data_IF_127944259376
#
_entry.id   IF_127944259376
#
_cell.length_a   1.000
_cell.length_b   1.000
_cell.length_c   1.000
_cell.angle_alpha   90.00
_cell.angle_beta   90.00
_cell.angle_gamma   90.00
#
_symmetry.space_group_name_H-M   'P 1'
#
loop_
_entity.id
_entity.type
_entity.pdbx_description
1 polymer ?
#
# COMPACT_ATOMS: atom_id res chain seq x y z
N UNK A 1 2.81 18.10 -27.42
CA UNK A 1 3.08 19.31 -28.09
C UNK A 1 1.87 19.29 -28.83
N UNK A 2 1.29 19.79 -28.54
CA UNK A 2 -0.39 20.36 -28.93
C UNK A 2 -0.18 20.99 -31.08
N UNK A 3 -0.42 20.70 -31.75
CA UNK A 3 -0.75 21.41 -32.75
C UNK A 3 -2.12 21.22 -32.98
N UNK A 4 -2.83 22.73 -32.93
CA UNK A 4 -4.01 23.21 -33.42
C UNK A 4 -4.60 23.30 -35.05
N UNK A 5 -5.79 22.25 -34.98
CA UNK A 5 -6.07 21.78 -36.68
C UNK A 5 -6.82 23.52 -37.11
N UNK A 6 -6.21 24.43 -36.69
CA UNK A 6 -6.94 25.23 -37.60
C UNK A 6 -6.17 25.70 -38.28
N UNK A 7 -4.87 25.12 -38.83
CA UNK A 7 -4.10 26.15 -39.61
C UNK A 7 -3.85 25.45 -41.17
N UNK A 8 -4.61 24.27 -41.34
CA UNK A 8 -4.77 23.34 -42.70
C UNK A 8 -5.68 24.20 -44.09
N UNK A 9 -6.90 24.40 -43.07
CA UNK A 9 -7.88 25.32 -44.03
C UNK A 9 -8.00 26.76 -44.36
N UNK A 10 -6.67 27.02 -44.61
CA UNK A 10 -6.21 28.31 -45.24
C UNK A 10 -5.49 28.21 -46.32
N UNK A 11 -4.97 26.91 -46.79
CA UNK A 11 -3.93 26.87 -47.90
C UNK A 11 -4.58 26.70 -49.18
N UNK A 12 -6.36 26.32 -49.22
CA UNK A 12 -6.85 25.67 -50.39
C UNK A 12 -7.93 26.73 -50.88
N UNK A 13 -7.67 28.39 -51.10
CA UNK A 13 -8.75 29.07 -52.22
C UNK A 13 -8.22 29.29 -53.52
N UNK A 14 -7.18 28.57 -53.81
CA UNK A 14 -6.70 29.63 -55.07
C UNK A 14 -6.50 28.30 -56.51
N UNK A 15 -7.27 27.75 -56.68
CA UNK A 15 -6.57 26.88 -58.11
C UNK A 15 -7.32 26.47 -58.83
N UNK A 16 -7.20 26.37 -60.50
CA UNK A 16 -8.02 26.41 -61.18
C UNK A 16 -9.08 25.40 -61.62
N UNK A 17 -10.08 25.21 -62.06
CA UNK A 17 -10.60 23.85 -62.63
C UNK A 17 -10.50 23.26 -63.33
N UNK A 18 -10.12 22.12 -63.43
CA UNK A 18 -9.64 20.81 -64.72
C UNK A 18 -8.28 20.02 -64.38
N UNK A 19 -8.33 19.52 -62.61
CA UNK A 19 -7.34 17.85 -63.06
C UNK A 19 -8.01 16.98 -61.67
N UNK A 20 -8.11 16.04 -62.27
CA UNK A 20 -9.03 14.68 -61.95
C UNK A 20 -7.62 14.24 -61.19
N UNK A 21 -7.07 14.50 -60.15
CA UNK A 21 -6.73 13.77 -59.36
C UNK A 21 -7.19 13.15 -58.25
N UNK A 22 -6.64 11.48 -58.53
CA UNK A 22 -7.13 10.35 -57.28
C UNK A 22 -6.74 11.21 -56.33
N UNK A 23 -8.17 11.08 -55.49
CA UNK A 23 -7.92 11.65 -53.63
C UNK A 23 -7.60 9.93 -52.86
N UNK A 24 -6.72 9.92 -52.47
CA UNK A 24 -5.88 9.01 -51.60
C UNK A 24 -6.48 9.28 -50.49
N UNK A 25 -7.72 9.36 -49.88
CA UNK A 25 -8.45 8.75 -48.56
C UNK A 25 -7.26 7.92 -47.66
N UNK A 26 -6.15 8.68 -47.42
CA UNK A 26 -5.68 8.42 -46.43
C UNK A 26 -6.26 8.30 -44.93
N UNK A 27 -6.76 6.91 -44.91
CA UNK A 27 -7.08 6.29 -43.92
C UNK A 27 -5.88 6.24 -42.87
N UNK A 28 -5.94 7.48 -42.28
CA UNK A 28 -5.18 7.37 -41.06
C UNK A 28 -5.84 6.24 -39.91
N UNK A 29 -5.60 4.87 -40.10
CA UNK A 29 -6.19 3.84 -38.83
C UNK A 29 -5.02 4.62 -37.59
N UNK A 30 -5.81 4.98 -36.64
CA UNK A 30 -5.38 4.96 -35.39
C UNK A 30 -5.46 3.56 -34.88
N UNK A 31 -4.11 3.17 -35.24
CA UNK A 31 -3.62 1.64 -34.30
C UNK A 31 -4.34 2.24 -33.26
N UNK A 32 -4.88 1.29 -32.36
CA UNK A 32 -4.74 1.35 -31.08
C UNK A 32 -3.45 0.86 -30.38
N UNK A 33 -2.60 1.92 -29.48
CA UNK A 33 -1.81 2.36 -29.22
C UNK A 33 -1.65 0.89 -28.57
N UNK A 34 -0.93 0.01 -29.21
CA UNK A 34 -0.40 -1.53 -28.70
C UNK A 34 -0.38 -1.41 -27.07
N UNK A 35 -0.40 -1.66 -25.97
CA UNK A 35 -0.21 -2.09 -24.54
C UNK A 35 1.07 -3.04 -24.86
N UNK A 36 2.25 -2.27 -24.91
CA UNK A 36 3.72 -2.76 -24.94
C UNK A 36 3.49 -3.80 -23.32
N UNK A 37 2.66 -4.80 -23.16
CA UNK A 37 2.70 -5.57 -21.77
C UNK A 37 3.64 -7.23 -22.22
N UNK A 38 5.17 -5.85 -21.50
CA UNK A 38 6.30 -6.58 -21.43
C UNK A 38 6.68 -7.72 -20.87
N UNK A 39 5.57 -7.45 -19.67
CA UNK A 39 4.89 -8.54 -18.05
C UNK A 39 5.05 -9.46 -18.91
N UNK A 40 5.57 -10.68 -19.74
CA UNK A 40 5.06 -11.58 -20.43
C UNK A 40 5.12 -13.09 -19.35
N UNK A 41 4.47 -13.08 -18.33
CA UNK A 41 4.18 -13.71 -16.93
C UNK A 41 3.46 -14.83 -17.14
N UNK A 42 4.30 -15.86 -16.85
CA UNK A 42 3.09 -17.21 -17.09
C UNK A 42 3.57 -17.91 -15.55
N UNK A 43 2.36 -18.88 -15.16
CA UNK A 43 2.37 -19.39 -13.93
C UNK A 43 3.55 -20.02 -13.68
N UNK A 44 4.45 -20.92 -14.58
CA UNK A 44 6.01 -21.65 -14.31
C UNK A 44 6.91 -20.42 -13.92
N UNK A 45 6.88 -18.84 -14.50
CA UNK A 45 7.72 -18.16 -14.39
C UNK A 45 7.30 -17.62 -13.14
N UNK A 46 5.75 -17.49 -12.40
CA UNK A 46 5.34 -16.96 -11.09
C UNK A 46 5.86 -18.69 -10.04
N UNK A 47 5.62 -19.40 -10.46
CA UNK A 47 6.24 -20.69 -9.90
C UNK A 47 7.35 -20.46 -9.27
N UNK A 48 8.31 -19.96 -9.98
CA UNK A 48 9.94 -20.12 -10.03
C UNK A 48 10.15 -18.49 -9.11
N UNK A 49 9.72 -17.05 -9.42
CA UNK A 49 9.83 -16.05 -8.66
C UNK A 49 9.42 -16.32 -7.31
N UNK A 50 8.39 -16.92 -6.87
CA UNK A 50 7.30 -17.08 -5.52
C UNK A 50 8.23 -18.90 -5.00
N UNK A 51 9.46 -19.09 -5.44
CA UNK A 51 10.25 -20.64 -5.12
C UNK A 51 10.12 -20.47 -3.50
N UNK A 52 10.75 -19.30 -2.90
CA UNK A 52 11.18 -18.84 -1.55
C UNK A 52 9.75 -18.87 -0.44
N UNK A 53 8.33 -18.85 -1.11
CA UNK A 53 6.97 -18.68 -0.15
C UNK A 53 6.49 -19.70 0.43
N UNK A 54 6.30 -19.32 1.62
CA UNK A 54 5.56 -20.78 2.22
C UNK A 54 4.17 -21.01 1.53
N UNK A 55 4.03 -21.29 0.43
CA UNK A 55 2.79 -21.33 -0.32
C UNK A 55 2.23 -22.49 0.18
N UNK A 56 0.39 -22.67 0.16
CA UNK A 56 -0.48 -23.15 0.96
C UNK A 56 -0.82 -24.02 -0.43
N UNK A 57 -1.17 -23.32 -1.40
CA UNK A 57 -1.96 -23.61 -2.71
C UNK A 57 -1.46 -22.85 -3.92
N UNK A 58 -1.39 -23.06 -5.59
CA UNK A 58 -0.99 -22.21 -6.15
C UNK A 58 0.67 -22.10 -6.30
N UNK A 59 1.32 -20.96 -7.75
CA UNK A 59 0.10 -19.70 -8.22
C UNK A 59 -0.98 -21.04 -9.18
N UNK A 60 -1.91 -20.47 -9.56
CA UNK A 60 -2.53 -20.93 -10.81
C UNK A 60 -3.70 -19.89 -11.09
N UNK A 61 -4.10 -19.68 -12.08
CA UNK A 61 -4.78 -18.71 -13.22
C UNK A 61 -6.51 -19.65 -13.03
N UNK A 62 -7.73 -17.67 -12.60
CA UNK A 62 -8.40 -17.85 -12.31
C UNK A 62 -9.55 -16.89 -12.95
N UNK A 63 -10.65 -17.22 -13.04
CA UNK A 63 -11.28 -15.96 -13.41
C UNK A 63 -11.62 -14.71 -12.38
N UNK A 64 -11.59 -13.30 -12.35
CA UNK A 64 -11.75 -12.81 -11.54
C UNK A 64 -12.58 -11.53 -12.18
N UNK A 65 -13.22 -10.67 -11.02
CA UNK A 65 -13.69 -9.26 -11.59
C UNK A 65 -12.83 -8.34 -10.83
N UNK A 66 -11.94 -7.41 -11.29
CA UNK A 66 -11.27 -6.62 -10.78
C UNK A 66 -11.99 -5.39 -10.17
N UNK A 67 -11.04 -4.21 -9.60
CA UNK A 67 -11.79 -3.19 -8.79
C UNK A 67 -12.71 -2.21 -9.41
N UNK A 68 -12.63 -1.80 -10.53
CA UNK A 68 -13.55 -0.78 -11.54
C UNK A 68 -14.34 -2.21 -12.23
N UNK A 69 -14.63 -3.52 -11.78
CA UNK A 69 -15.95 -4.29 -12.30
C UNK A 69 -14.85 -5.16 -14.32
N UNK A 70 -14.07 -4.75 -14.14
CA UNK A 70 -13.66 -5.37 -15.65
C UNK A 70 -13.32 -6.83 -15.02
N UNK A 71 -14.14 -8.09 -16.27
CA UNK A 71 -13.45 -9.67 -15.93
C UNK A 71 -12.21 -9.29 -16.45
N UNK A 72 -11.58 -10.11 -15.65
CA UNK A 72 -10.61 -10.11 -16.32
C UNK A 72 -9.82 -12.17 -15.68
N UNK A 73 -8.32 -12.50 -16.68
CA UNK A 73 -7.83 -13.53 -15.88
C UNK A 73 -6.66 -13.03 -14.62
N UNK A 74 -6.61 -13.66 -13.85
CA UNK A 74 -5.92 -13.43 -12.28
C UNK A 74 -5.25 -14.67 -12.38
N UNK A 75 -3.48 -14.26 -11.36
CA UNK A 75 -3.68 -15.54 -10.88
C UNK A 75 -3.68 -15.30 -9.67
N UNK A 76 -3.48 -16.46 -8.69
CA UNK A 76 -4.14 -16.56 -7.50
C UNK A 76 -3.19 -17.41 -6.51
N UNK A 77 -2.19 -16.73 -5.68
CA UNK A 77 -1.57 -18.02 -4.45
C UNK A 77 -2.21 -17.88 -2.97
N UNK A 78 -2.04 -18.35 -2.76
CA UNK A 78 -2.20 -18.86 -0.95
C UNK A 78 -0.91 -19.20 -0.06
N UNK A 79 0.36 -18.40 0.78
CA UNK A 79 0.91 -18.50 1.24
C UNK A 79 0.67 -17.89 2.79
N UNK A 80 0.75 -19.00 3.57
CA UNK A 80 1.34 -18.57 5.03
C UNK A 80 1.65 -17.44 5.41
N UNK A 81 1.40 -16.78 6.91
CA UNK A 81 1.22 -15.48 7.47
C UNK A 81 2.49 -15.40 8.01
N UNK A 82 3.73 -15.74 7.34
CA UNK A 82 5.57 -15.94 8.23
C UNK A 82 6.14 -15.86 6.86
N UNK A 83 7.68 -15.36 7.41
CA UNK A 83 8.34 -15.77 6.54
C UNK A 83 8.88 -16.90 6.73
N UNK A 84 10.01 -17.64 5.21
CA UNK A 84 10.79 -18.19 5.40
C UNK A 84 12.24 -17.87 5.02
N UNK A 85 12.27 -16.80 4.83
CA UNK A 85 13.76 -15.66 4.56
C UNK A 85 14.33 -15.31 5.32
N UNK A 86 13.62 -15.18 6.52
CA UNK A 86 14.50 -14.08 7.49
C UNK A 86 13.80 -14.55 8.86
N UNK A 87 14.65 -14.18 10.24
CA UNK A 87 13.97 -14.11 11.42
C UNK A 87 13.19 -12.75 11.71
N UNK A 88 12.04 -12.66 12.40
CA UNK A 88 11.47 -12.17 12.61
C UNK A 88 11.55 -11.10 14.10
N UNK A 89 11.57 -9.78 13.76
CA UNK A 89 12.00 -8.74 15.08
C UNK A 89 13.54 -8.40 14.86
N UNK A 90 13.97 -7.80 16.11
CA UNK A 90 13.40 -7.43 17.12
C UNK A 90 12.34 -6.25 16.64
N UNK A 91 11.02 -6.35 17.99
CA UNK A 91 10.61 -4.92 17.12
C UNK A 91 10.79 -4.12 18.18
N UNK A 92 10.55 -4.11 20.05
CA UNK A 92 10.55 -3.42 21.35
C UNK A 92 11.45 -4.16 21.95
N UNK A 93 12.35 -3.03 22.70
CA UNK A 93 13.70 -2.70 23.55
C UNK A 93 12.46 -3.19 24.82
N UNK A 94 13.34 -3.91 25.39
CA UNK A 94 13.17 -4.54 27.15
C UNK A 94 13.04 -3.65 27.95
N UNK A 95 14.15 -2.74 28.27
CA UNK A 95 14.91 -1.71 28.75
C UNK A 95 15.08 -0.16 28.11
N UNK A 96 14.86 1.06 29.12
CA UNK A 96 15.84 2.04 28.40
C UNK A 96 17.40 2.45 27.97
N UNK A 97 17.91 1.06 28.23
CA UNK A 97 19.28 0.93 28.04
C UNK A 97 19.78 -0.12 26.93
N UNK A 98 18.26 -0.39 26.78
CA UNK A 98 19.04 -1.67 25.08
C UNK A 98 19.00 -0.81 23.54
N UNK A 99 20.46 -1.47 23.19
CA UNK A 99 20.50 -0.56 22.00
C UNK A 99 19.76 -1.08 20.88
N UNK A 100 20.51 -0.33 19.34
CA UNK A 100 19.33 -0.68 18.21
C UNK A 100 19.33 -2.24 18.32
N UNK A 101 20.07 -3.03 18.52
CA UNK A 101 20.29 -4.59 18.04
C UNK A 101 18.64 -5.02 18.96
N UNK A 102 18.55 -4.78 19.76
CA UNK A 102 16.85 -5.15 20.99
C UNK A 102 15.84 -4.37 20.34
N UNK A 103 15.69 -3.62 19.06
CA UNK A 103 14.46 -3.40 18.62
C UNK A 103 14.90 -2.75 17.66
N UNK A 104 13.53 -2.55 16.93
CA UNK A 104 13.26 -2.28 15.08
C UNK A 104 13.25 -1.06 14.73
N UNK A 105 12.56 -0.84 14.33
CA UNK A 105 12.85 0.95 13.43
C UNK A 105 11.68 1.60 13.81
N UNK A 106 11.23 2.64 13.91
CA UNK A 106 10.12 3.11 13.53
C UNK A 106 10.26 4.70 12.67
N UNK A 107 9.28 4.94 11.69
CA UNK A 107 9.18 5.78 10.30
C UNK A 107 8.55 6.96 10.34
N UNK A 108 8.87 8.07 10.41
CA UNK A 108 8.57 9.16 10.79
C UNK A 108 8.88 10.26 10.02
N UNK A 109 8.46 11.06 9.46
CA UNK A 109 8.11 12.37 8.54
C UNK A 109 9.43 12.04 7.39
N UNK A 110 9.20 11.35 6.92
CA UNK A 110 10.41 10.50 5.94
C UNK A 110 11.58 10.08 6.24
N UNK A 111 12.19 9.72 8.04
CA UNK A 111 13.00 9.14 8.34
C UNK A 111 12.86 8.24 8.97
N UNK A 112 13.91 7.22 8.88
CA UNK A 112 13.55 6.16 9.69
C UNK A 112 14.77 5.95 10.91
N UNK A 113 14.14 5.61 12.08
CA UNK A 113 14.74 5.60 13.63
C UNK A 113 14.84 4.47 14.25
N UNK A 114 16.09 3.80 14.65
CA UNK A 114 16.27 2.97 15.70
C UNK A 114 15.44 3.20 16.69
N UNK A 115 14.44 2.26 17.19
CA UNK A 115 13.55 2.15 18.45
C UNK A 115 14.70 1.64 19.57
N UNK A 116 15.76 2.09 19.69
CA UNK A 116 16.67 2.19 21.35
C UNK A 116 15.67 1.98 22.62
N UNK A 117 16.50 2.05 23.69
CA UNK A 117 15.96 2.76 24.99
C UNK A 117 16.30 4.38 24.81
N UNK A 118 16.55 4.52 24.23
CA UNK A 118 17.44 5.65 24.43
C UNK A 118 15.94 6.59 23.40
N UNK A 119 15.82 6.41 22.22
CA UNK A 119 14.66 6.56 21.44
C UNK A 119 13.59 6.74 22.37
N UNK A 120 12.81 5.40 23.26
CA UNK A 120 11.85 5.15 23.82
C UNK A 120 12.12 6.63 24.66
N UNK A 121 13.14 6.79 25.98
CA UNK A 121 13.01 7.80 26.97
C UNK A 121 13.17 9.23 26.28
N UNK A 122 13.01 9.31 25.08
CA UNK A 122 13.02 10.37 24.30
C UNK A 122 11.87 10.93 23.36
N UNK A 123 10.83 9.91 23.45
CA UNK A 123 9.51 10.06 22.92
C UNK A 123 8.86 11.59 22.97
N UNK A 124 8.80 12.24 24.48
CA UNK A 124 8.20 12.69 25.07
C UNK A 124 8.43 14.28 24.40
N UNK A 125 10.17 14.63 24.12
CA UNK A 125 10.71 15.57 23.43
C UNK A 125 10.92 15.35 22.33
N UNK A 126 10.71 14.55 21.64
CA UNK A 126 10.93 13.38 19.75
C UNK A 126 9.12 14.46 19.22
N UNK A 127 8.10 14.59 19.95
CA UNK A 127 6.99 14.66 19.90
C UNK A 127 6.17 16.00 20.14
N UNK A 128 7.32 16.77 21.45
CA UNK A 128 6.43 18.04 21.80
C UNK A 128 5.22 17.34 22.87
N UNK A 129 5.38 16.49 23.39
CA UNK A 129 3.91 15.96 24.22
C UNK A 129 4.65 15.43 25.81
N UNK A 130 4.47 15.88 26.40
CA UNK A 130 4.62 15.03 28.15
C UNK A 130 4.40 13.63 28.82
N UNK A 131 2.84 13.91 28.06
CA UNK A 131 1.90 12.83 27.87
C UNK A 131 3.05 11.39 27.67
N UNK A 132 3.86 11.22 27.12
CA UNK A 132 4.62 10.26 26.41
C UNK A 132 5.34 9.60 27.06
N UNK A 133 4.86 8.26 28.52
CA UNK A 133 5.46 7.48 29.04
C UNK A 133 5.40 5.83 28.81
N UNK A 134 6.24 5.35 27.68
CA UNK A 134 6.51 3.63 27.55
C UNK A 134 7.14 2.85 28.28
N UNK A 135 7.82 3.92 29.55
CA UNK A 135 8.70 3.02 30.12
C UNK A 135 8.18 3.47 32.02
N UNK A 136 8.23 2.48 32.33
CA UNK A 136 8.76 2.75 34.27
C UNK A 136 9.90 3.46 34.14
N UNK A 137 9.59 4.77 35.25
CA UNK A 137 10.57 5.77 35.37
C UNK A 137 11.44 5.34 36.40
N UNK A 138 10.94 4.66 37.19
CA UNK A 138 12.15 4.04 38.38
C UNK A 138 12.90 2.75 37.86
N UNK A 139 12.49 2.17 37.13
CA UNK A 139 13.27 0.54 36.74
C UNK A 139 14.22 1.02 35.17
N UNK A 140 13.58 2.04 34.46
CA UNK A 140 13.65 1.43 33.03
C UNK A 140 12.73 0.84 31.92
N UNK A 141 12.30 0.02 33.04
CA UNK A 141 11.42 -1.38 31.83
C UNK A 141 10.54 -0.44 30.73
N UNK A 142 10.70 -0.99 29.79
CA UNK A 142 9.62 -0.43 28.86
C UNK A 142 8.57 -1.66 29.02
N UNK A 143 7.34 -0.65 28.44
CA UNK A 143 6.07 -1.45 28.69
C UNK A 143 5.88 -2.19 27.23
N UNK A 144 6.29 -3.20 27.26
CA UNK A 144 6.44 -4.52 25.92
C UNK A 144 4.53 -4.76 25.84
N UNK A 145 4.45 -5.23 24.72
CA UNK A 145 2.85 -6.00 24.75
C UNK A 145 3.53 -7.62 24.69
N UNK A 146 4.00 -8.04 25.54
CA UNK A 146 4.57 -9.71 25.56
C UNK A 146 3.29 -10.58 25.68
N UNK A 147 2.41 -10.47 24.92
CA UNK A 147 1.63 -11.10 25.55
C UNK A 147 -0.21 -11.37 24.65
N UNK A 148 -0.65 -12.14 23.51
CA UNK A 148 -1.87 -11.99 23.12
C UNK A 148 -3.04 -11.11 23.86
N UNK A 149 -2.63 -10.62 24.98
CA UNK A 149 -4.17 -9.49 25.07
C UNK A 149 -3.42 -8.48 24.99
N UNK A 150 -2.32 -8.31 25.56
CA UNK A 150 -1.90 -6.65 25.53
C UNK A 150 -1.88 -6.74 24.02
N UNK A 151 -1.37 -7.29 23.19
CA UNK A 151 -0.82 -7.12 21.22
C UNK A 151 -2.24 -6.96 20.99
N UNK A 152 -3.43 -7.35 21.22
CA UNK A 152 -4.70 -7.34 21.32
C UNK A 152 -5.70 -6.15 21.38
N UNK A 153 -5.05 -5.73 22.58
CA UNK A 153 -5.62 -4.75 23.22
C UNK A 153 -4.82 -3.31 22.85
N UNK A 154 -3.56 -3.33 22.37
CA UNK A 154 -3.02 -1.89 21.76
C UNK A 154 -2.70 -2.39 20.50
N UNK A 155 -2.90 -2.77 19.45
CA UNK A 155 -2.46 -3.22 17.90
C UNK A 155 -4.51 -2.63 17.12
N UNK A 156 -4.98 -2.30 17.74
CA UNK A 156 -6.09 -1.92 17.31
C UNK A 156 -6.74 0.17 17.25
N UNK A 157 -7.43 0.46 16.06
CA UNK A 157 -7.87 1.76 16.39
C UNK A 157 -8.27 2.74 17.55
N UNK A 158 -9.64 1.85 18.67
CA UNK A 158 -9.64 2.23 19.99
C UNK A 158 -9.14 1.84 21.03
N UNK A 159 -7.90 2.14 21.16
CA UNK A 159 -6.94 1.33 22.45
C UNK A 159 -7.66 1.96 23.89
N UNK A 160 -8.39 1.15 24.83
CA UNK A 160 -8.56 1.32 25.98
C UNK A 160 -7.23 1.96 26.96
N UNK A 161 -7.74 2.66 27.74
CA UNK A 161 -6.56 3.16 28.94
C UNK A 161 -5.62 2.42 28.95
N UNK A 162 -5.94 1.30 29.37
CA UNK A 162 -4.81 0.01 30.00
C UNK A 162 -3.77 0.18 29.20
N UNK A 163 -4.01 -0.61 27.47
CA UNK A 163 -3.12 -0.70 26.76
C UNK A 163 -2.29 0.32 25.71
N UNK A 164 -2.52 1.53 26.32
CA UNK A 164 -2.12 2.89 25.84
C UNK A 164 -0.74 2.54 26.48
N UNK A 165 0.32 3.66 26.37
CA UNK A 165 1.77 3.86 26.56
C UNK A 165 2.37 2.60 26.94
N UNK A 166 2.24 1.90 25.47
CA UNK A 166 3.19 0.78 25.13
C UNK A 166 3.97 0.21 23.81
N UNK A 167 4.63 -0.01 24.13
CA UNK A 167 5.74 -0.44 23.01
C UNK A 167 5.31 -1.46 22.40
N UNK A 168 3.91 -1.63 20.88
CA UNK A 168 3.48 -2.38 20.80
C UNK A 168 4.06 -3.57 19.68
N UNK A 169 3.77 -4.44 20.45
CA UNK A 169 4.54 -5.78 19.13
C UNK A 169 3.50 -7.02 19.52
N UNK A 170 3.39 -7.98 18.48
CA UNK A 170 2.78 -9.13 17.94
C UNK A 170 3.68 -10.14 18.06
N UNK A 171 3.28 -10.93 18.44
CA UNK A 171 4.27 -12.40 18.48
C UNK A 171 3.91 -13.64 16.91
N UNK A 172 4.65 -13.91 16.38
CA UNK A 172 4.16 -15.33 15.51
C UNK A 172 3.41 -16.02 16.21
N UNK A 173 3.52 -17.09 17.39
CA UNK A 173 3.17 -17.73 18.39
C UNK A 173 2.01 -17.14 18.67
N UNK A 174 1.38 -15.87 18.42
CA UNK A 174 -0.03 -15.60 18.61
C UNK A 174 -1.20 -15.74 17.59
N UNK A 175 -0.78 -16.38 16.46
CA UNK A 175 -1.22 -16.46 15.15
C UNK A 175 -1.67 -18.00 15.01
N UNK A 176 -2.82 -18.13 14.42
CA UNK A 176 -3.40 -19.31 13.77
C UNK A 176 -2.54 -20.21 13.20
N UNK A 177 -2.14 -21.41 13.29
CA UNK A 177 -1.03 -22.33 12.63
C UNK A 177 -1.62 -22.23 11.43
N UNK A 178 -2.73 -22.49 11.32
CA UNK A 178 -3.78 -22.69 9.55
C UNK A 178 -4.12 -21.41 9.27
N UNK A 179 -3.37 -20.11 9.29
CA UNK A 179 -3.61 -18.66 9.36
C UNK A 179 -2.73 -18.64 8.14
N UNK A 180 -3.60 -17.95 6.74
CA UNK A 180 -2.81 -17.96 4.98
C UNK A 180 -3.89 -16.70 4.72
N UNK A 181 -2.70 -16.64 3.94
CA UNK A 181 -3.55 -14.94 3.24
C UNK A 181 -3.55 -15.77 1.39
N UNK A 182 -4.60 -15.56 0.41
CA UNK A 182 -4.96 -15.51 -0.71
C UNK A 182 -4.71 -14.03 -1.17
N UNK A 183 -3.82 -14.15 -2.38
CA UNK A 183 -3.89 -12.89 -3.18
C UNK A 183 -4.20 -13.42 -4.64
N UNK A 184 -5.45 -12.41 -5.08
CA UNK A 184 -5.70 -12.79 -6.81
C UNK A 184 -5.04 -11.58 -7.03
N UNK A 185 -4.29 -11.53 -8.29
CA UNK A 185 -3.60 -10.41 -9.15
C UNK A 185 -4.27 -10.28 -10.73
N UNK A 186 -4.24 -9.53 -10.99
CA UNK A 186 -4.66 -9.76 -12.54
C UNK A 186 -3.69 -9.91 -13.21
N UNK A 187 -3.55 -10.52 -14.39
CA UNK A 187 -2.60 -10.98 -15.34
C UNK A 187 -3.12 -10.89 -16.83
N UNK A 188 -3.15 -9.83 -17.67
CA UNK A 188 -2.10 -8.35 -17.71
C UNK A 188 -2.75 -7.46 -16.66
N UNK A 189 -2.26 -7.09 -16.26
CA UNK A 189 -3.05 -5.55 -15.65
C UNK A 189 -4.17 -4.77 -17.01
N UNK A 190 -4.89 -4.17 -16.21
CA UNK A 190 -6.04 -3.08 -16.81
C UNK A 190 -5.82 -1.89 -16.48
N UNK A 191 -4.74 -1.22 -17.06
CA UNK A 191 -4.87 0.42 -16.77
C UNK A 191 -6.45 1.07 -16.13
N UNK A 192 -6.17 2.08 -15.29
CA UNK A 192 -7.50 2.89 -14.99
C UNK A 192 -6.93 4.36 -15.20
N UNK A 193 -8.08 4.99 -15.72
CA UNK A 193 -8.10 6.48 -15.89
C UNK A 193 -7.73 7.31 -14.43
N UNK A 194 -7.54 7.00 -13.33
CA UNK A 194 -7.20 7.50 -12.35
C UNK A 194 -6.64 6.53 -11.35
N UNK A 195 -5.22 6.58 -11.03
CA UNK A 195 -4.67 5.79 -9.94
C UNK A 195 -5.50 5.91 -8.91
N UNK A 196 -5.70 4.48 -7.64
CA UNK A 196 -6.11 4.16 -6.96
C UNK A 196 -5.44 4.10 -5.71
N UNK A 197 -5.24 4.59 -3.98
CA UNK A 197 -5.47 3.81 -3.09
C UNK A 197 -4.67 2.58 -2.63
N UNK A 198 -3.18 2.34 -2.02
CA UNK A 198 -3.29 1.20 -1.74
C UNK A 198 -3.66 0.67 -0.52
N UNK A 199 -4.38 1.44 0.35
CA UNK A 199 -5.37 1.48 1.44
C UNK A 199 -6.81 -0.15 1.21
N UNK A 200 -6.83 0.18 -0.40
CA UNK A 200 -8.22 -0.62 -0.32
C UNK A 200 -7.36 -2.74 -0.39
N UNK A 201 -6.63 -2.84 -0.75
CA UNK A 201 -5.92 -3.80 -0.97
C UNK A 201 -4.31 -4.42 -0.48
N UNK A 202 -3.46 -2.98 0.21
CA UNK A 202 -2.00 -2.86 0.35
C UNK A 202 -1.37 -2.81 -1.36
N UNK A 203 -0.34 -2.48 -0.99
CA UNK A 203 0.82 -2.36 -2.51
C UNK A 203 0.86 -3.39 -2.82
N UNK A 204 1.05 -4.91 -2.81
CA UNK A 204 1.25 -6.43 -3.31
C UNK A 204 1.47 -7.16 -2.53
N UNK A 205 2.18 -8.25 -2.82
CA UNK A 205 2.94 -9.27 -2.47
C UNK A 205 4.84 -9.31 -2.93
N UNK A 206 5.24 -9.66 -2.02
CA UNK A 206 6.68 -9.97 -2.51
C UNK A 206 6.79 -11.20 -2.76
N UNK A 207 8.00 -11.74 -3.29
CA UNK A 207 8.23 -13.36 -4.00
C UNK A 207 8.13 -13.69 -2.46
N UNK A 208 8.86 -13.17 -1.36
CA UNK A 208 8.97 -14.32 -0.45
C UNK A 208 7.62 -14.98 0.00
N UNK A 209 6.28 -14.34 -0.27
CA UNK A 209 5.03 -14.33 0.05
C UNK A 209 4.32 -13.45 1.07
N UNK A 210 5.10 -12.30 1.75
CA UNK A 210 4.52 -11.72 2.26
C UNK A 210 3.85 -10.43 1.81
N UNK A 211 3.08 -9.70 3.04
CA UNK A 211 2.42 -8.76 2.09
C UNK A 211 2.89 -7.47 2.34
N UNK A 212 2.76 -6.76 1.10
CA UNK A 212 4.12 -5.43 1.06
C UNK A 212 2.07 -4.59 0.67
N UNK A 213 2.31 -3.98 2.42
CA UNK A 213 0.72 -3.62 2.77
C UNK A 213 0.85 -1.98 2.19
N UNK A 214 -0.33 -1.09 2.09
CA UNK A 214 -0.25 0.55 2.75
C UNK A 214 0.64 1.31 3.73
N UNK A 215 0.66 2.18 3.48
CA UNK A 215 0.86 3.08 4.45
C UNK A 215 0.39 2.59 6.20
N UNK A 216 1.37 2.58 6.84
CA UNK A 216 0.70 2.21 8.38
C UNK A 216 0.23 3.55 9.24
N UNK A 217 -0.98 3.39 9.47
CA UNK A 217 -1.49 4.26 10.01
C UNK A 217 -1.22 4.85 11.29
N UNK A 218 -0.25 5.81 11.19
CA UNK A 218 0.82 6.45 11.99
C UNK A 218 -0.04 7.48 12.89
N UNK A 219 -0.61 8.26 12.17
CA UNK A 219 -1.97 9.21 13.09
C UNK A 219 -2.44 8.52 14.26
N UNK A 220 -3.01 7.05 13.39
CA UNK A 220 -3.95 6.50 14.55
C UNK A 220 -3.28 5.59 16.09
N UNK A 221 -2.06 5.45 15.74
CA UNK A 221 -0.82 4.86 16.42
C UNK A 221 -0.51 5.93 17.25
N UNK A 222 -0.04 7.24 16.76
CA UNK A 222 0.35 8.08 18.13
C UNK A 222 -0.61 8.70 18.67
N UNK A 223 -1.91 8.62 17.65
CA UNK A 223 -3.24 9.40 18.79
C UNK A 223 -3.37 8.46 20.10
N UNK A 224 -3.15 7.35 19.70
CA UNK A 224 -3.55 6.24 20.79
C UNK A 224 -2.06 6.49 22.04
N UNK A 225 -1.22 6.96 22.29
CA UNK A 225 -0.06 7.39 23.16
C UNK A 225 0.10 5.22 22.80
N UNK A 226 0.41 4.69 21.79
CA UNK A 226 1.33 3.60 21.26
C UNK A 226 2.17 3.71 20.75
N UNK A 227 3.47 3.12 20.64
CA UNK A 227 4.20 2.96 19.45
C UNK A 227 4.36 1.47 19.20
N UNK A 228 4.55 1.27 17.57
CA UNK A 228 3.95 -0.27 16.99
C UNK A 228 5.33 0.17 15.86
N UNK A 229 6.50 -0.20 16.69
CA UNK A 229 7.84 -0.82 15.41
C UNK A 229 7.63 -1.55 14.39
N UNK A 230 8.50 -1.69 13.39
CA UNK A 230 8.65 -2.79 12.65
C UNK A 230 9.53 -3.55 13.33
N UNK A 231 10.32 -4.34 12.50
CA UNK A 231 11.70 -4.96 12.67
C UNK A 231 12.57 -3.74 11.02
N UNK A 232 14.05 -4.53 11.34
CA UNK A 232 14.77 -4.06 10.42
C UNK A 232 14.49 -4.46 9.18
N UNK A 233 13.63 -5.09 8.78
CA UNK A 233 13.42 -5.76 7.49
C UNK A 233 11.99 -4.92 7.39
N UNK A 234 11.53 -3.89 7.95
CA UNK A 234 10.65 -3.24 7.54
C UNK A 234 8.96 -3.68 7.80
N UNK A 235 8.77 -4.78 8.79
CA UNK A 235 7.51 -5.82 9.16
C UNK A 235 7.33 -5.31 10.16
N UNK A 236 6.21 -5.72 10.32
CA UNK A 236 5.42 -6.63 11.64
C UNK A 236 4.31 -7.00 11.74
N UNK A 237 3.71 -7.64 12.80
CA UNK A 237 2.55 -8.77 13.17
C UNK A 237 1.71 -7.93 13.27
N UNK A 238 0.28 -8.15 13.08
CA UNK A 238 -0.67 -8.32 13.61
C UNK A 238 -1.63 -9.43 13.69
N UNK A 239 -2.98 -9.02 13.91
CA UNK A 239 -3.61 -10.64 14.84
C UNK A 239 -4.34 -11.03 13.38
N UNK A 240 -4.51 -10.36 12.71
CA UNK A 240 -5.57 -10.50 11.44
C UNK A 240 -4.80 -10.59 9.81
N UNK A 241 -3.69 -10.24 9.81
CA UNK A 241 -2.67 -10.39 8.62
C UNK A 241 -1.41 -11.41 8.89
N UNK A 242 -1.28 -11.18 10.18
CA UNK A 242 0.17 -12.15 10.69
C UNK A 242 1.41 -10.69 10.06
N UNK A 243 2.51 -11.55 9.84
CA UNK A 243 3.47 -10.79 9.65
C UNK A 243 3.54 -9.77 7.94
N UNK A 244 3.61 -8.40 7.96
CA UNK A 244 4.02 -7.80 6.40
C UNK A 244 4.71 -6.87 6.61
N UNK A 245 4.57 -6.18 5.64
CA UNK A 245 5.87 -4.73 5.06
C UNK A 245 5.19 -3.83 5.57
N UNK A 246 5.74 -2.67 5.42
CA UNK A 246 5.40 -1.56 5.56
C UNK A 246 6.42 -0.30 4.85
N UNK A 247 7.62 -0.94 5.00
CA UNK A 247 8.54 -0.37 3.82
C UNK A 247 9.39 -1.63 3.29
N UNK A 248 10.18 -1.43 2.54
CA UNK A 248 10.92 -2.62 1.79
C UNK A 248 11.82 -1.74 1.94
N UNK A 249 13.23 -2.71 2.31
CA UNK A 249 14.25 -3.05 2.50
C UNK A 249 15.26 -4.40 2.46
N UNK A 250 16.62 -3.76 2.88
CA UNK A 250 17.85 -4.67 2.34
C UNK A 250 17.00 -6.64 2.92
N UNK A 251 16.09 -7.07 3.77
CA UNK A 251 15.55 -7.94 3.31
C UNK A 251 14.80 -8.84 2.49
N UNK A 252 14.67 -8.02 1.57
CA UNK A 252 13.46 -8.38 0.28
C UNK A 252 14.37 -8.87 -1.02
N UNK A 253 15.80 -8.50 -0.46
CA UNK A 253 17.33 -8.64 -1.87
C UNK A 253 17.40 -10.24 -2.21
N UNK A 254 17.49 -10.71 -0.98
CA UNK A 254 17.62 -12.31 -1.29
C UNK A 254 16.21 -13.10 -2.01
N UNK A 255 15.39 -12.85 -2.19
CA UNK A 255 13.79 -13.21 -2.67
C UNK A 255 14.12 -12.24 -4.21
N UNK A 256 14.55 -11.54 -4.05
CA UNK A 256 14.46 -10.32 -5.59
C UNK A 256 14.93 -10.85 -6.79
N UNK A 257 13.84 -10.87 -7.85
CA UNK A 257 14.86 -11.23 -9.09
C UNK A 257 15.08 -10.20 -10.29
N UNK A 258 16.22 -10.91 -10.60
CA UNK A 258 17.05 -10.11 -11.30
C UNK A 258 15.80 -9.92 -12.94
N UNK A 259 15.92 -8.72 -13.42
CA UNK A 259 15.18 -8.44 -14.53
C UNK A 259 15.91 -7.93 -15.06
N UNK A 260 16.45 -7.13 -16.51
CA UNK A 260 17.10 -6.30 -17.35
C UNK A 260 17.44 -4.46 -16.53
N UNK A 261 15.89 -4.28 -15.90
CA UNK A 261 16.47 -3.28 -15.26
C UNK A 261 16.28 -3.19 -13.37
N UNK A 262 17.07 -3.82 -13.29
CA UNK A 262 17.10 -3.92 -12.07
C UNK A 262 16.80 -5.41 -11.55
N UNK A 263 16.49 -5.68 -10.25
CA UNK A 263 15.68 -6.80 -9.24
C UNK A 263 14.04 -6.39 -8.66
N UNK A 264 13.59 -7.09 -8.67
CA UNK A 264 12.02 -7.19 -8.49
C UNK A 264 11.85 -7.90 -7.38
N UNK A 265 11.25 -6.88 -6.18
CA UNK A 265 11.02 -7.98 -4.93
C UNK A 265 9.86 -8.45 -4.74
N UNK A 266 8.93 -8.11 -6.25
CA UNK A 266 7.42 -8.33 -5.51
C UNK A 266 6.42 -8.08 -6.79
N UNK A 267 5.29 -8.32 -6.93
CA UNK A 267 4.30 -7.56 -7.63
C UNK A 267 3.12 -6.83 -7.03
N UNK A 268 2.71 -5.57 -7.34
CA UNK A 268 1.79 -5.23 -6.74
C UNK A 268 0.23 -5.39 -7.39
N UNK A 269 -0.64 -5.19 -6.26
CA UNK A 269 -2.24 -5.95 -6.23
C UNK A 269 -2.68 -5.48 -7.91
N UNK A 270 -1.93 -4.54 -9.11
CA UNK A 270 -2.49 -4.11 -9.97
C UNK A 270 -1.49 -4.85 -11.14
N UNK A 271 -0.67 -6.02 -10.84
CA UNK A 271 -0.03 -6.78 -11.92
C UNK A 271 1.03 -6.53 -12.23
N UNK A 272 1.78 -5.15 -11.70
CA UNK A 272 3.01 -4.78 -12.43
C UNK A 272 3.89 -5.16 -11.37
N UNK A 273 5.29 -5.18 -11.32
CA UNK A 273 6.45 -5.40 -10.73
C UNK A 273 6.28 -4.09 -10.19
N UNK A 274 7.16 -4.50 -8.65
CA UNK A 274 7.54 -3.98 -7.69
C UNK A 274 9.20 -3.98 -7.58
N UNK A 275 9.64 -3.35 -8.24
CA UNK A 275 11.37 -3.24 -8.18
C UNK A 275 11.86 -2.54 -6.81
N UNK A 276 12.89 -2.83 -6.64
CA UNK A 276 14.17 -2.59 -5.51
C UNK A 276 14.26 -0.94 -5.86
N UNK A 277 14.26 0.08 -5.05
CA UNK A 277 14.30 1.00 -5.07
C UNK A 277 15.19 1.87 -6.04
N UNK A 278 16.40 1.68 -5.83
CA UNK A 278 17.51 1.96 -6.61
C UNK A 278 18.11 0.74 -7.75
N UNK A 279 18.24 1.11 -8.76
CA UNK A 279 18.49 0.26 -9.57
C UNK A 279 20.11 -0.57 -9.37
N UNK A 280 20.57 -1.59 -10.11
CA UNK A 280 22.06 -2.05 -9.96
C UNK A 280 22.95 -1.33 -9.79
N UNK A 281 23.22 0.18 -10.39
CA UNK A 281 24.47 0.85 -10.18
C UNK A 281 24.06 1.73 -8.67
N UNK A 282 22.85 1.86 -8.06
CA UNK A 282 22.90 1.98 -6.57
C UNK A 282 22.09 3.71 -7.22
N UNK A 283 21.62 3.78 -8.49
CA UNK A 283 20.75 5.34 -8.87
C UNK A 283 19.15 4.47 -8.69
N UNK A 284 18.59 5.97 -7.95
CA UNK A 284 17.00 5.91 -8.43
C UNK A 284 16.73 6.50 -9.60
N UNK A 285 15.74 6.05 -10.07
CA UNK A 285 15.22 6.88 -11.32
C UNK A 285 14.69 8.40 -11.32
N UNK A 286 15.10 8.70 -12.01
CA UNK A 286 14.71 10.24 -11.78
C UNK A 286 13.31 10.84 -12.35
N UNK A 287 12.24 9.91 -13.35
CA UNK A 287 11.29 9.72 -13.99
C UNK A 287 9.82 9.28 -13.58
N UNK A 288 10.20 8.84 -12.27
CA UNK A 288 9.03 8.33 -11.38
C UNK A 288 7.91 9.49 -11.50
N UNK A 289 6.57 8.42 -11.94
CA UNK A 289 5.56 9.19 -11.36
C UNK A 289 5.17 9.26 -10.31
N UNK A 290 4.09 9.99 -9.68
CA UNK A 290 3.45 10.01 -9.00
C UNK A 290 2.75 8.84 -7.45
N UNK A 291 3.24 7.91 -8.51
CA UNK A 291 2.62 6.36 -7.75
C UNK A 291 4.36 5.62 -7.53
N UNK A 292 5.49 6.32 -7.62
CA UNK A 292 6.59 5.50 -7.58
C UNK A 292 6.91 4.78 -8.72
N UNK A 293 6.27 4.80 -9.93
CA UNK A 293 6.75 3.58 -11.46
C UNK A 293 6.86 4.17 -12.68
N UNK A 294 7.32 4.24 -13.70
CA UNK A 294 7.75 4.70 -15.06
C UNK A 294 7.72 3.72 -15.99
N UNK A 295 7.72 3.80 -17.50
CA UNK A 295 7.40 2.89 -18.66
C UNK A 295 9.08 3.07 -18.97
N UNK A 296 9.56 1.62 -19.43
CA UNK A 296 10.14 1.33 -19.94
C UNK A 296 9.77 0.56 -21.40
N UNK A 297 10.68 0.53 -22.76
CA UNK A 297 10.76 -0.38 -23.97
C UNK A 297 10.63 -1.78 -23.12
N UNK A 298 11.36 -1.84 -21.97
CA UNK A 298 11.64 -3.87 -21.76
C UNK A 298 11.07 -4.12 -21.06
N UNK A 299 10.41 -3.54 -20.04
CA UNK A 299 9.73 -4.05 -18.92
C UNK A 299 8.37 -3.41 -18.70
N UNK A 300 7.71 -2.49 -19.69
CA UNK A 300 6.35 -2.37 -19.87
C UNK A 300 6.56 -0.82 -18.28
N UNK A 301 5.47 -0.49 -17.59
CA UNK A 301 5.29 0.19 -17.02
C UNK A 301 5.83 -0.43 -15.34
N UNK A 302 6.47 -0.48 -14.43
CA UNK A 302 7.02 -1.07 -12.92
C UNK A 302 7.05 0.12 -12.21
N UNK A 303 6.73 -0.30 -11.24
CA UNK A 303 6.66 0.86 -9.28
C UNK A 303 7.97 0.29 -9.22
N UNK A 304 9.26 1.30 -8.54
CA UNK A 304 10.25 1.44 -7.22
C UNK A 304 9.29 1.19 -5.90
N UNK A 305 10.32 0.49 -5.46
CA UNK A 305 9.78 0.45 -4.06
C UNK A 305 10.41 2.30 -3.20
N UNK A 306 9.16 2.57 -2.16
CA UNK A 306 9.22 3.32 -1.81
C UNK A 306 10.48 3.66 -0.91
N UNK A 307 10.95 5.21 -0.46
CA UNK A 307 12.52 5.07 0.63
C UNK A 307 11.41 4.66 2.02
N UNK A 308 12.54 4.17 2.39
CA UNK A 308 11.53 3.17 4.46
C UNK A 308 11.17 4.48 4.94
N UNK A 309 11.51 5.72 5.31
CA UNK A 309 10.91 6.42 6.02
C UNK A 309 9.72 6.89 5.63
N UNK A 310 9.09 6.88 4.17
CA UNK A 310 8.20 7.36 3.86
C UNK A 310 6.86 7.17 4.20
N UNK A 311 7.00 5.61 4.86
CA UNK A 311 6.02 4.91 5.00
C UNK A 311 5.19 4.42 3.91
N UNK A 312 5.71 4.11 2.87
CA UNK A 312 4.64 3.76 1.74
C UNK A 312 5.60 3.21 0.67
N UNK A 313 5.60 1.54 0.77
CA UNK A 313 5.96 1.10 -0.34
C UNK A 313 5.48 1.51 -1.63
N UNK A 314 4.48 1.55 -1.74
CA UNK A 314 3.84 2.69 -3.15
C UNK A 314 2.79 3.47 -3.25
N UNK A 315 2.78 4.56 -3.75
CA UNK A 315 2.57 5.48 -3.90
C UNK A 315 0.71 5.55 -4.12
N UNK A 316 0.53 5.06 -5.17
CA UNK A 316 -0.70 4.26 -5.73
C UNK A 316 -0.80 3.24 -6.45
N UNK A 317 -1.80 2.69 -6.73
CA UNK A 317 -2.23 1.57 -8.23
C UNK A 317 -2.54 2.89 -9.54
N UNK A 318 -1.73 2.36 -10.47
CA UNK A 318 -1.96 2.95 -12.01
C UNK A 318 -3.20 2.16 -12.65
N UNK A 319 -3.42 0.80 -12.11
CA UNK A 319 -4.16 -0.09 -12.74
C UNK A 319 -5.39 -0.65 -11.89
N UNK A 320 -6.55 -1.66 -12.59
CA UNK A 320 -7.12 -2.23 -11.67
C UNK A 320 -6.82 -3.18 -10.53
N UNK A 321 -7.36 -2.86 -9.43
CA UNK A 321 -6.61 -4.39 -8.62
C UNK A 321 -7.19 -5.32 -8.37
N UNK A 322 -7.05 -6.62 -7.97
CA UNK A 322 -7.69 -8.12 -7.60
C UNK A 322 -8.26 -7.56 -6.10
N UNK A 323 -8.02 -8.97 -5.61
CA UNK A 323 -8.46 -9.19 -4.09
C UNK A 323 -7.30 -9.99 -3.14
N UNK A 324 -7.44 -9.58 -1.93
CA UNK A 324 -6.48 -10.25 -0.56
C UNK A 324 -7.86 -10.97 -0.13
N UNK A 325 -7.83 -12.12 0.27
CA UNK A 325 -8.52 -12.73 1.52
C UNK A 325 -7.90 -13.76 1.97
N UNK A 326 -8.57 -13.81 3.28
CA UNK A 326 -7.89 -14.34 4.24
C UNK A 326 -8.69 -16.08 4.62
N UNK A 327 -9.64 -15.67 3.84
CA UNK A 327 -10.37 -17.32 3.06
C UNK A 327 -9.91 -17.97 2.06
N UNK A 328 -9.14 -18.92 2.06
CA UNK A 328 -8.69 -20.05 1.23
C UNK A 328 -9.97 -20.59 -0.30
N UNK A 329 -9.63 -20.23 -1.64
CA UNK A 329 -10.53 -20.65 -2.17
C UNK A 329 -12.17 -19.52 -2.69
N UNK A 330 -11.96 -18.02 -1.99
CA UNK A 330 -12.58 -17.25 -2.38
C UNK A 330 -12.68 -16.91 -3.66
N UNK A 331 -13.88 -16.58 -4.57
CA UNK A 331 -14.25 -16.04 -5.57
C UNK A 331 -13.64 -14.60 -5.89
N UNK A 332 -12.82 -14.33 -6.19
CA UNK A 332 -12.46 -12.96 -6.73
C UNK A 332 -13.63 -11.58 -7.42
N UNK A 333 -14.14 -10.60 -6.66
CA UNK A 333 -15.03 -9.32 -6.66
C UNK A 333 -14.05 -8.33 -6.31
N UNK A 334 -13.57 -8.21 -6.13
CA UNK A 334 -12.84 -6.91 -6.45
C UNK A 334 -13.84 -5.15 -6.39
N UNK A 335 -14.74 -5.52 -7.13
CA UNK A 335 -15.77 -4.42 -7.28
C UNK A 335 -16.87 -4.26 -6.90
N UNK A 336 -17.09 -5.09 -6.14
CA UNK A 336 -17.93 -5.48 -4.49
C UNK A 336 -17.04 -5.44 -3.34
N UNK A 337 -15.62 -4.87 -3.13
CA UNK A 337 -15.02 -4.92 -1.63
C UNK A 337 -15.02 -3.36 -1.79
N UNK A 338 -15.65 -2.59 -2.26
CA UNK A 338 -16.34 -1.25 -1.88
C UNK A 338 -17.24 -0.99 -0.51
N UNK A 339 -17.14 -2.28 -0.06
CA UNK A 339 -16.94 -2.11 1.56
C UNK A 339 -16.92 -3.68 1.99
N UNK A 340 -15.86 -4.23 2.12
CA UNK A 340 -15.68 -5.52 2.82
C UNK A 340 -14.28 -5.94 3.68
N UNK A 341 -14.45 -6.67 4.61
CA UNK A 341 -13.24 -6.63 5.64
C UNK A 341 -12.01 -6.55 5.56
N UNK A 342 -11.51 -5.47 5.61
CA UNK A 342 -9.67 -5.92 5.67
C UNK A 342 -9.32 -4.65 5.60
N UNK A 343 -9.74 -3.62 5.85
CA UNK A 343 -9.44 -2.20 5.93
C UNK A 343 -9.63 -1.29 6.82
N UNK A 344 -8.69 -0.69 8.16
CA UNK A 344 -9.13 -0.73 9.25
C UNK A 344 -10.38 0.53 8.58
N UNK A 345 -11.51 0.32 9.91
CA UNK A 345 -12.65 1.27 9.98
C UNK A 345 -12.82 2.81 9.91
N UNK A 346 -12.39 3.46 8.77
CA UNK A 346 -12.50 4.88 8.78
C UNK A 346 -13.95 4.72 8.24
N UNK A 347 -14.68 6.41 8.14
CA UNK A 347 -15.78 6.82 7.91
C UNK A 347 -16.32 6.24 6.52
N UNK A 348 -17.22 5.84 5.95
CA UNK A 348 -17.88 5.36 4.64
C UNK A 348 -17.75 7.18 4.10
N UNK A 349 -17.07 8.00 3.34
CA UNK A 349 -17.37 9.13 3.27
C UNK A 349 -18.44 9.34 2.40
N UNK A 350 -18.36 7.75 1.24
CA UNK A 350 -19.35 8.31 0.35
C UNK A 350 -21.02 8.37 1.46
N UNK A 351 -21.08 7.27 2.15
CA UNK A 351 -22.71 7.18 2.79
C UNK A 351 -22.65 8.59 3.80
N UNK A 352 -21.71 9.10 4.68
CA UNK A 352 -21.94 10.23 5.42
C UNK A 352 -22.29 11.40 4.09
N UNK A 353 -21.54 11.89 2.98
CA UNK A 353 -21.79 12.66 1.90
C UNK A 353 -23.30 12.38 1.18
N UNK A 354 -23.96 11.03 1.64
CA UNK A 354 -25.16 10.59 1.20
C UNK A 354 -26.26 11.17 1.75
N UNK A 355 -25.65 11.37 3.36
CA UNK A 355 -26.20 11.44 4.69
C UNK A 355 -26.63 13.00 4.91
N UNK A 356 -25.70 13.67 4.56
CA UNK A 356 -25.35 14.96 4.83
C UNK A 356 -25.94 15.93 3.45
N UNK A 357 -26.02 15.02 2.69
CA UNK A 357 -26.74 15.69 1.34
C UNK A 357 -25.71 16.25 0.26
N UNK A 358 -24.67 16.19 0.16
CA UNK A 358 -22.87 16.96 -0.11
C UNK A 358 -22.39 15.99 -0.96
N UNK A 359 -21.47 16.22 -2.16
CA UNK A 359 -20.40 15.53 -2.74
C UNK A 359 -19.55 15.01 -2.04
N UNK A 360 -18.83 13.73 -2.03
CA UNK A 360 -17.92 12.95 -1.20
C UNK A 360 -16.69 14.21 -1.50
N UNK A 361 -16.38 14.05 -2.49
CA UNK A 361 -15.20 15.34 -2.64
C UNK A 361 -15.60 16.45 -2.01
N UNK A 362 -16.76 17.40 -1.59
CA UNK A 362 -17.18 18.27 -1.21
C UNK A 362 -16.89 18.31 0.60
N UNK A 363 -17.13 16.98 0.79
CA UNK A 363 -16.81 16.48 2.24
C UNK A 363 -15.51 16.23 2.63
N UNK A 364 -14.89 15.88 1.72
CA UNK A 364 -13.05 15.13 1.80
C UNK A 364 -12.55 16.99 2.01
N UNK A 365 -12.87 17.48 1.11
CA UNK A 365 -11.91 18.55 0.87
C UNK A 365 -12.28 19.81 1.83
N UNK A 366 -13.75 19.83 2.84
CA UNK A 366 -13.84 20.30 3.51
C UNK A 366 -13.60 19.78 4.83
N UNK A 367 -12.85 18.58 4.95
CA UNK A 367 -12.13 17.49 6.54
C UNK A 367 -11.11 18.30 6.30
N UNK A 368 -10.60 18.11 4.90
CA UNK A 368 -8.59 18.59 4.85
C UNK A 368 -7.94 17.09 5.37
N UNK A 369 -6.74 17.38 5.52
CA UNK A 369 -5.84 16.29 5.90
C UNK A 369 -6.45 16.08 7.23
N UNK A 370 -5.88 14.66 7.40
CA UNK A 370 -5.79 14.07 8.92
C UNK A 370 -4.64 14.60 9.83
N UNK A 371 -5.44 15.05 11.00
CA UNK A 371 -6.37 14.86 11.67
C UNK A 371 -7.59 15.61 11.22
N UNK A 372 -8.79 15.18 10.39
CA UNK A 372 -10.02 16.33 9.89
C UNK A 372 -10.60 17.56 11.08
N UNK A 373 -10.36 18.46 10.31
CA UNK A 373 -10.56 19.97 11.12
C UNK A 373 -12.43 20.13 10.90
N UNK A 374 -12.88 19.45 11.66
CA UNK A 374 -14.61 19.03 11.96
C UNK A 374 -15.45 20.65 12.18
N UNK A 375 -14.67 21.77 13.16
CA UNK A 375 -15.06 22.79 12.43
C UNK A 375 -15.50 23.48 12.15
N UNK A 376 -14.32 23.73 10.79
CA UNK A 376 -14.19 24.21 9.79
C UNK A 376 -14.99 23.30 8.81
N UNK A 377 -14.98 22.54 8.30
CA UNK A 377 -15.67 21.59 7.41
C UNK A 377 -17.19 21.87 8.15
N UNK A 378 -17.66 21.64 9.26
CA UNK A 378 -18.71 21.95 9.10
C UNK A 378 -19.33 23.25 8.96
N UNK A 379 -18.25 24.27 9.02
CA UNK A 379 -18.86 26.30 9.13
C UNK A 379 -18.59 26.26 7.45
N UNK A 380 -17.75 25.10 6.57
CA UNK A 380 -17.69 25.23 5.11
C UNK A 380 -18.71 24.46 4.47
N UNK A 381 -19.22 23.59 4.56
CA UNK A 381 -20.41 22.78 4.88
C UNK A 381 -21.87 23.30 5.06
N UNK A 382 -21.84 23.75 5.98
CA UNK A 382 -23.20 24.83 6.38
C UNK A 382 -24.14 23.82 7.17
N UNK A 383 -23.11 23.09 7.89
CA UNK A 383 -23.85 21.85 9.40
C UNK A 383 -23.43 22.21 10.12
N UNK A 384 -23.81 21.71 11.54
CA UNK A 384 -23.41 21.50 12.58
C UNK A 384 -22.08 20.68 12.80
N UNK A 385 -21.39 20.80 14.09
CA UNK A 385 -20.29 19.83 13.91
C UNK A 385 -21.36 18.40 14.62
N UNK A 386 -21.99 18.51 15.20
CA UNK A 386 -23.02 17.49 15.54
C UNK A 386 -23.07 16.45 14.79
N UNK A 387 -23.87 16.88 13.30
CA UNK A 387 -24.45 16.23 12.43
C UNK A 387 -23.22 15.44 11.42
N UNK A 388 -21.87 16.44 11.22
CA UNK A 388 -21.19 15.80 10.61
C UNK A 388 -20.28 14.95 11.34
N UNK A 389 -20.13 14.87 12.58
CA UNK A 389 -19.89 13.54 13.49
C UNK A 389 -20.85 12.58 13.49
N UNK A 390 -22.05 12.72 13.54
CA UNK A 390 -22.72 11.52 13.24
C UNK A 390 -22.78 11.10 11.88
N UNK A 391 -22.81 12.01 11.06
CA UNK A 391 -22.63 11.17 9.84
C UNK A 391 -21.21 10.36 9.05
N UNK A 392 -20.25 10.97 9.99
CA UNK A 392 -18.80 10.41 9.90
C UNK A 392 -18.70 8.94 11.36
N UNK A 393 -19.37 9.20 11.87
CA UNK A 393 -19.84 8.00 12.92
C UNK A 393 -19.91 6.21 12.36
N UNK A 394 -19.01 5.57 12.63
CA UNK A 394 -19.37 4.15 12.13
C UNK A 394 -20.70 3.93 12.02
N UNK A 395 -21.04 2.95 10.83
CA UNK A 395 -22.14 2.57 10.51
C UNK A 395 -22.32 0.97 9.91
#
# INVERSE_FOLDING_TARGET
MTVSIAVLARMYAHLPPKTTWPVAVAVLSISPVSTLDAQNLTVESLTDYFSQANIVDGPTLVDCTLSAGTKSTCFQITVKNGPSSHALGPWCPETTTDTAEAGGIWLENGEVYNVDGAFIKNLSTFYEDEHWQLFDSSTGDINVTDTYEKCAGAAKPDVEPEFQQHCVQCLNDYMDDDASVTYTIPMPPVVMDAPSPTTAAGSGVAFNGLRLDAPAPVSDILGNYTLAPFDDCGGHINLHVGYHYHAATDCLEETAVATEHGRAIGLAMDGHWIMERESDDGSVPSDLDRCGGHVTNESGYHYHAGEPGSNAILGCLVAQYGCVSEEPGSECDASASRGGPGGSGGPDFAAAARTLGVSESALMDALGGPPPDLDRAASQLGLSVDELQKALARH
#
